data_IF_283124692172
#
_entry.id   IF_283124692172
#
_cell.length_a   1.000
_cell.length_b   1.000
_cell.length_c   1.000
_cell.angle_alpha   90.00
_cell.angle_beta   90.00
_cell.angle_gamma   90.00
#
_symmetry.space_group_name_H-M   'P 1'
#
loop_
_entity.id
_entity.type
_entity.pdbx_description
1 polymer ?
#
# COMPACT_ATOMS: atom_id res chain seq x y z
N UNK A 1 11.05 -27.28 6.47
CA UNK A 1 10.47 -25.73 5.43
C UNK A 1 11.21 -25.39 3.89
N UNK A 2 10.65 -25.20 2.91
CA UNK A 2 11.64 -25.49 2.20
C UNK A 2 12.87 -24.30 1.82
N UNK A 3 13.77 -24.67 1.56
CA UNK A 3 14.68 -23.57 1.92
C UNK A 3 14.54 -22.68 0.41
N UNK A 4 13.81 -21.03 0.62
CA UNK A 4 13.89 -20.32 -0.26
C UNK A 4 14.95 -20.30 -1.31
N UNK A 5 14.99 -20.80 -2.24
CA UNK A 5 16.54 -20.21 -3.49
C UNK A 5 16.62 -18.88 -3.00
N UNK A 6 17.56 -18.39 -2.57
CA UNK A 6 17.86 -16.98 -2.06
C UNK A 6 18.47 -16.72 -3.42
N UNK A 7 17.67 -15.52 -4.22
CA UNK A 7 17.87 -15.19 -5.05
C UNK A 7 18.96 -13.45 -5.13
N UNK A 8 19.45 -12.95 -6.55
CA UNK A 8 19.84 -11.60 -6.66
C UNK A 8 18.64 -10.73 -7.06
N UNK A 9 17.05 -11.29 -6.98
CA UNK A 9 15.97 -10.62 -7.68
C UNK A 9 15.01 -10.22 -6.70
N UNK A 10 14.26 -8.70 -6.62
CA UNK A 10 13.11 -8.34 -5.69
C UNK A 10 12.22 -8.29 -7.05
N UNK A 11 10.63 -9.10 -6.52
CA UNK A 11 9.86 -9.25 -7.42
C UNK A 11 8.10 -8.96 -6.94
N UNK A 12 7.96 -7.77 -7.40
CA UNK A 12 6.51 -7.00 -7.14
C UNK A 12 5.77 -7.05 -8.16
N UNK A 13 4.27 -7.23 -7.97
CA UNK A 13 2.86 -7.26 -8.64
C UNK A 13 1.76 -6.40 -8.07
N UNK A 14 1.29 -5.32 -8.72
CA UNK A 14 0.25 -4.22 -8.38
C UNK A 14 -0.55 -4.58 -9.88
N UNK A 15 -1.77 -4.71 -9.55
CA UNK A 15 -3.24 -4.65 -10.43
C UNK A 15 -3.71 -2.96 -9.61
N UNK A 16 -3.92 -2.39 -10.90
CA UNK A 16 -4.44 -1.05 -10.77
C UNK A 16 -5.38 -1.09 -11.69
N UNK A 17 -6.81 -0.51 -10.93
CA UNK A 17 -8.37 -0.16 -11.42
C UNK A 17 -8.16 0.69 -12.57
N UNK A 18 -7.51 0.94 -13.29
CA UNK A 18 -6.77 2.01 -14.49
C UNK A 18 -6.56 1.41 -15.73
N UNK A 19 -6.50 1.58 -16.78
CA UNK A 19 -6.48 1.28 -18.09
C UNK A 19 -5.07 1.66 -18.31
N UNK A 20 -4.26 0.71 -19.09
CA UNK A 20 -3.08 0.49 -19.06
C UNK A 20 -1.88 2.24 -19.47
N UNK A 21 -2.77 2.49 -20.19
CA UNK A 21 -2.82 3.70 -21.20
C UNK A 21 -2.24 5.12 -20.01
N UNK A 22 -3.39 4.68 -19.04
CA UNK A 22 -3.33 5.55 -17.86
C UNK A 22 -1.98 5.38 -16.66
N UNK A 23 -1.94 4.01 -16.75
CA UNK A 23 -0.73 3.66 -15.65
C UNK A 23 0.59 4.03 -16.41
N UNK A 24 0.79 4.00 -17.73
CA UNK A 24 2.08 4.25 -18.52
C UNK A 24 2.24 5.49 -18.63
N UNK A 25 1.45 7.05 -18.74
CA UNK A 25 1.12 7.56 -18.68
C UNK A 25 1.50 8.60 -17.55
N UNK A 26 0.92 8.05 -15.96
CA UNK A 26 1.41 8.46 -14.91
C UNK A 26 2.89 8.11 -14.41
N UNK A 27 3.35 6.70 -15.13
CA UNK A 27 4.77 6.88 -15.43
C UNK A 27 5.81 7.44 -16.14
N UNK A 28 5.60 7.80 -17.36
CA UNK A 28 6.66 7.96 -18.10
C UNK A 28 6.42 10.15 -18.05
N UNK A 29 5.21 10.35 -18.51
CA UNK A 29 4.99 12.02 -18.14
C UNK A 29 5.52 12.24 -17.00
N UNK A 30 6.44 13.31 -16.94
CA UNK A 30 7.52 14.31 -16.06
C UNK A 30 6.34 14.78 -15.46
N UNK A 31 5.67 15.46 -15.72
CA UNK A 31 4.61 16.53 -14.81
C UNK A 31 3.49 15.16 -13.80
N UNK A 32 2.95 14.09 -14.78
CA UNK A 32 2.52 12.96 -14.06
C UNK A 32 3.30 12.35 -12.49
N UNK A 33 4.54 12.13 -12.68
CA UNK A 33 5.36 11.31 -12.01
C UNK A 33 5.74 11.71 -10.61
N UNK A 34 5.81 12.93 -10.55
CA UNK A 34 6.51 14.02 -9.73
C UNK A 34 5.40 13.65 -8.79
N UNK A 35 3.83 13.74 -8.84
CA UNK A 35 2.95 13.47 -8.18
C UNK A 35 2.55 12.36 -7.05
N UNK A 36 3.35 11.05 -7.50
CA UNK A 36 3.18 9.86 -6.51
C UNK A 36 4.58 9.47 -6.69
N UNK A 37 5.96 9.30 -7.40
CA UNK A 37 6.98 8.79 -7.20
C UNK A 37 7.73 8.69 -5.95
N UNK A 38 8.28 7.74 -4.84
CA UNK A 38 9.33 7.93 -4.24
C UNK A 38 7.87 7.22 -2.94
N UNK A 39 8.54 7.47 -1.72
CA UNK A 39 8.13 6.87 -0.47
C UNK A 39 7.33 7.84 0.10
N UNK A 40 6.11 7.82 1.20
CA UNK A 40 5.41 8.74 1.74
C UNK A 40 6.30 9.56 2.07
N UNK A 41 5.22 11.00 2.75
CA UNK A 41 6.56 12.38 2.90
C UNK A 41 7.52 12.60 1.91
N UNK A 42 8.16 11.65 0.99
CA UNK A 42 8.93 12.62 -0.37
C UNK A 42 7.95 13.10 -1.29
N UNK A 43 8.87 13.93 -2.14
CA UNK A 43 8.30 14.75 -3.07
C UNK A 43 9.96 14.68 -3.99
N UNK A 44 9.70 14.93 -5.41
CA UNK A 44 10.39 14.96 -6.40
C UNK A 44 10.86 16.38 -7.54
N UNK A 45 11.78 16.63 -7.59
CA UNK A 45 12.31 17.54 -8.73
C UNK A 45 12.82 16.89 -9.98
N UNK A 46 12.15 16.42 -10.83
CA UNK A 46 12.41 16.31 -12.16
C UNK A 46 13.85 17.33 -13.10
N UNK A 47 14.99 17.00 -13.18
CA UNK A 47 15.80 18.01 -14.20
C UNK A 47 15.65 17.18 -15.43
N UNK A 48 15.79 16.36 -16.00
CA UNK A 48 15.41 15.89 -16.87
C UNK A 48 14.61 14.37 -17.38
N UNK A 49 14.08 14.27 -17.91
CA UNK A 49 12.79 12.89 -18.62
C UNK A 49 13.49 12.95 -19.95
N UNK A 50 14.19 11.84 -20.73
CA UNK A 50 14.04 11.73 -22.04
C UNK A 50 13.63 10.45 -21.96
N UNK A 51 12.81 9.50 -22.42
CA UNK A 51 12.20 8.34 -22.31
C UNK A 51 12.58 7.78 -24.19
N UNK A 52 13.37 7.32 -24.08
CA UNK A 52 14.13 6.34 -25.55
C UNK A 52 15.30 5.86 -24.86
N UNK A 53 15.49 4.71 -25.30
CA UNK A 53 16.51 3.80 -25.78
C UNK A 53 17.86 4.63 -25.25
N UNK A 54 18.81 4.50 -23.99
CA UNK A 54 20.26 5.58 -24.04
C UNK A 54 19.36 6.72 -23.41
N UNK A 55 17.90 6.97 -23.12
CA UNK A 55 17.73 8.23 -22.45
C UNK A 55 17.72 7.84 -21.22
N UNK A 56 17.76 9.43 -20.44
CA UNK A 56 17.61 8.90 -19.00
C UNK A 56 16.34 9.64 -18.13
N UNK A 57 16.59 9.57 -17.31
CA UNK A 57 15.84 10.41 -16.51
C UNK A 57 16.51 10.77 -14.96
N UNK A 58 16.81 11.73 -15.01
CA UNK A 58 17.52 12.58 -13.51
C UNK A 58 16.57 13.62 -12.53
N UNK A 59 16.41 12.91 -11.59
CA UNK A 59 15.75 13.51 -9.98
C UNK A 59 16.21 13.66 -9.10
N UNK A 60 15.63 14.62 -8.30
CA UNK A 60 16.12 14.82 -7.08
C UNK A 60 15.08 14.06 -6.30
N UNK A 61 15.26 13.73 -5.36
CA UNK A 61 14.09 13.67 -4.50
C UNK A 61 14.51 13.77 -2.59
N UNK A 62 13.48 14.59 -2.28
CA UNK A 62 13.32 15.09 -1.10
C UNK A 62 13.15 14.55 -0.23
N UNK A 63 13.37 14.04 0.68
CA UNK A 63 13.00 13.01 2.29
C UNK A 63 12.34 14.88 3.10
N UNK A 64 11.37 13.97 3.93
CA UNK A 64 10.68 14.73 4.66
C UNK A 64 11.66 15.26 6.32
N UNK A 65 12.92 14.10 5.99
CA UNK A 65 14.25 15.04 7.04
C UNK A 65 14.92 16.11 6.44
N UNK A 66 14.33 16.74 5.52
CA UNK A 66 15.31 17.67 4.91
C UNK A 66 16.51 17.29 3.63
N UNK A 67 16.72 15.60 3.45
CA UNK A 67 17.52 15.38 2.99
C UNK A 67 17.24 15.12 1.60
N UNK A 68 18.55 15.67 0.58
CA UNK A 68 17.67 15.27 -0.44
C UNK A 68 19.26 14.05 -1.26
N UNK A 69 18.09 13.19 -2.06
CA UNK A 69 18.96 12.05 -2.57
C UNK A 69 18.87 12.19 -4.12
N UNK A 70 20.14 12.78 -5.24
CA UNK A 70 20.46 12.40 -6.23
C UNK A 70 20.24 11.46 -6.95
N UNK A 71 19.41 11.31 -7.80
CA UNK A 71 18.91 9.95 -8.73
C UNK A 71 19.08 9.94 -9.97
N UNK A 72 19.58 8.85 -10.92
CA UNK A 72 19.77 8.71 -12.30
C UNK A 72 19.23 7.57 -12.83
N UNK A 73 18.33 7.13 -13.49
CA UNK A 73 17.81 6.25 -14.40
C UNK A 73 18.67 6.23 -16.28
N UNK A 74 18.68 5.46 -16.24
CA UNK A 74 19.29 5.20 -17.78
C UNK A 74 18.09 4.08 -18.59
N UNK A 75 17.35 4.21 -19.54
CA UNK A 75 16.53 3.43 -20.30
C UNK A 75 16.89 2.25 -20.78
N UNK A 76 16.98 1.31 -21.36
CA UNK A 76 17.37 0.15 -21.69
C UNK A 76 16.78 -0.69 -22.63
N UNK A 77 15.44 -0.10 -22.28
CA UNK A 77 14.52 -0.43 -23.62
C UNK A 77 13.50 0.05 -22.60
N UNK A 78 12.48 0.51 -24.25
CA UNK A 78 11.26 1.41 -23.98
C UNK A 78 10.34 0.71 -25.14
N UNK A 79 9.09 -0.23 -24.70
CA UNK A 79 8.03 -0.70 -25.51
C UNK A 79 6.64 -0.33 -25.05
N UNK A 80 6.23 0.86 -25.65
CA UNK A 80 4.78 1.58 -25.15
C UNK A 80 3.84 0.94 -24.84
N UNK A 81 3.59 1.30 -23.48
CA UNK A 81 2.60 0.20 -23.03
C UNK A 81 2.67 -1.38 -22.67
N UNK A 82 3.89 -1.98 -22.87
CA UNK A 82 3.96 -3.11 -22.68
C UNK A 82 5.53 -2.93 -21.45
N UNK A 83 6.36 -2.32 -22.01
CA UNK A 83 7.72 -2.81 -21.56
C UNK A 83 8.73 -1.73 -20.48
N UNK A 84 9.22 -1.16 -19.53
CA UNK A 84 10.59 -0.59 -19.39
C UNK A 84 11.58 -1.54 -18.90
N UNK A 85 12.74 -1.47 -19.59
CA UNK A 85 14.12 -1.71 -18.56
C UNK A 85 14.95 -0.46 -18.65
N UNK A 86 15.14 -0.88 -17.36
CA UNK A 86 16.21 0.57 -16.61
C UNK A 86 17.44 0.39 -15.80
N UNK A 87 18.49 1.11 -16.18
CA UNK A 87 19.25 0.94 -14.75
C UNK A 87 19.12 1.92 -13.83
N UNK A 88 19.18 1.87 -12.89
CA UNK A 88 18.89 2.57 -11.86
C UNK A 88 20.11 2.95 -10.84
N UNK A 89 20.80 4.49 -10.50
CA UNK A 89 21.90 4.69 -9.92
C UNK A 89 21.87 6.00 -9.06
N UNK A 90 22.92 6.30 -8.28
CA UNK A 90 23.00 7.48 -8.07
C UNK A 90 23.76 8.76 -8.90
N UNK A 91 24.74 9.56 -8.43
CA UNK A 91 24.79 10.16 -9.59
C UNK A 91 26.19 9.96 -10.50
N UNK A 92 26.21 10.03 -11.87
CA UNK A 92 26.87 10.23 -13.26
C UNK A 92 27.59 9.07 -13.47
N UNK A 93 28.50 8.72 -12.48
CA UNK A 93 29.60 7.71 -13.19
C UNK A 93 30.28 6.49 -12.71
N UNK A 94 29.19 6.45 -11.64
CA UNK A 94 29.17 5.00 -10.45
C UNK A 94 28.63 3.74 -11.18
N UNK A 95 29.02 2.93 -11.53
CA UNK A 95 27.97 1.65 -12.09
C UNK A 95 26.74 1.66 -11.43
N UNK A 96 25.53 0.69 -11.99
CA UNK A 96 24.01 1.05 -11.49
C UNK A 96 24.08 0.69 -10.53
N UNK A 97 23.29 0.74 -9.44
CA UNK A 97 22.65 0.00 -8.05
C UNK A 97 22.11 -1.07 -8.17
N UNK A 98 21.22 -1.20 -9.05
CA UNK A 98 20.39 -2.39 -9.91
C UNK A 98 19.51 -1.85 -10.97
N UNK A 99 19.49 -2.69 -11.71
CA UNK A 99 18.18 -2.86 -13.16
C UNK A 99 17.45 -3.42 -12.49
N UNK A 100 15.81 -2.60 -13.24
CA UNK A 100 14.48 -2.37 -13.08
C UNK A 100 13.76 -3.09 -14.21
N UNK A 101 13.10 -4.50 -14.74
CA UNK A 101 12.02 -4.46 -15.67
C UNK A 101 11.34 -4.04 -15.16
N UNK A 102 10.00 -3.91 -15.89
CA UNK A 102 8.48 -3.53 -15.66
C UNK A 102 7.94 -3.84 -16.75
N UNK A 103 7.22 -4.80 -16.68
CA UNK A 103 6.01 -4.94 -17.65
C UNK A 103 4.48 -5.41 -17.24
N UNK A 104 3.59 -4.28 -18.31
CA UNK A 104 2.49 -3.81 -18.35
C UNK A 104 1.62 -4.87 -18.84
N UNK A 105 0.50 -5.18 -18.45
CA UNK A 105 -0.86 -5.82 -18.94
C UNK A 105 -2.31 -5.33 -18.98
N UNK A 106 -2.62 -5.34 -19.60
CA UNK A 106 -4.11 -4.91 -19.18
C UNK A 106 -5.41 -6.03 -19.48
N UNK A 107 -6.55 -6.15 -18.56
CA UNK A 107 -7.11 -7.18 -18.81
C UNK A 107 -8.37 -6.91 -18.38
N UNK A 108 -9.80 -6.54 -18.96
CA UNK A 108 -10.81 -5.88 -18.21
C UNK A 108 -10.69 -4.60 -18.06
N UNK A 109 -9.85 -3.84 -18.58
CA UNK A 109 -9.72 -2.22 -17.88
C UNK A 109 -9.05 -2.21 -16.63
N UNK A 110 -8.30 -3.21 -16.52
CA UNK A 110 -7.36 -2.92 -15.05
C UNK A 110 -6.25 -3.50 -15.90
N UNK A 111 -4.53 -2.15 -15.25
CA UNK A 111 -3.47 -2.72 -15.59
C UNK A 111 -2.95 -3.85 -14.47
N UNK A 112 -2.19 -5.22 -15.24
CA UNK A 112 -1.41 -5.62 -14.11
C UNK A 112 0.12 -4.99 -14.24
N UNK A 113 0.85 -4.77 -13.40
CA UNK A 113 1.99 -4.31 -13.66
C UNK A 113 3.33 -5.49 -12.90
N UNK A 114 4.14 -5.77 -13.14
CA UNK A 114 5.05 -6.62 -12.62
C UNK A 114 6.64 -6.13 -12.90
N UNK A 115 6.96 -6.42 -11.77
CA UNK A 115 8.17 -5.66 -11.70
C UNK A 115 9.38 -6.88 -10.89
N UNK A 116 10.47 -6.72 -11.65
CA UNK A 116 11.70 -6.71 -11.29
C UNK A 116 12.84 -6.09 -11.13
N UNK A 117 13.41 -5.91 -10.15
CA UNK A 117 14.73 -5.42 -9.45
C UNK A 117 15.42 -6.35 -9.28
N UNK A 118 16.64 -6.35 -10.39
CA UNK A 118 18.14 -7.53 -10.42
C UNK A 118 19.19 -6.69 -9.82
N UNK A 119 19.44 -7.39 -8.56
CA UNK A 119 20.23 -6.49 -7.79
C UNK A 119 22.02 -7.13 -8.08
N UNK A 120 23.01 -6.57 -7.95
CA UNK A 120 24.34 -7.27 -8.23
C UNK A 120 25.17 -8.39 -7.36
N UNK A 121 23.88 -8.51 -6.26
CA UNK A 121 24.34 -9.84 -5.35
C UNK A 121 22.98 -10.00 -4.40
N UNK A 122 22.97 -11.55 -4.15
CA UNK A 122 22.17 -11.56 -3.32
C UNK A 122 22.39 -10.98 -1.94
N UNK A 123 23.13 -10.70 -1.17
CA UNK A 123 22.95 -10.10 0.00
C UNK A 123 22.64 -8.59 -0.42
N UNK A 124 23.10 -8.47 -1.09
CA UNK A 124 22.21 -6.99 -1.82
C UNK A 124 20.78 -7.28 -1.99
N UNK A 125 20.21 -8.22 -2.42
CA UNK A 125 18.69 -8.11 -2.47
C UNK A 125 18.25 -8.21 -1.02
N UNK A 126 18.75 -8.81 -0.55
CA UNK A 126 18.88 -9.19 0.92
C UNK A 126 18.93 -7.75 1.83
N UNK A 127 19.81 -6.75 1.58
CA UNK A 127 19.77 -5.73 2.19
C UNK A 127 18.74 -4.73 1.63
N UNK A 128 18.46 -4.95 0.41
CA UNK A 128 17.46 -3.45 -0.25
C UNK A 128 15.93 -3.87 0.21
N UNK A 129 16.00 -5.56 0.45
CA UNK A 129 14.51 -5.70 1.08
C UNK A 129 14.88 -5.16 2.20
N UNK A 130 14.97 -5.30 3.45
CA UNK A 130 14.74 -5.03 4.52
C UNK A 130 14.92 -3.66 4.49
N UNK A 131 15.55 -2.77 4.03
CA UNK A 131 15.89 -1.24 3.49
C UNK A 131 14.15 -0.80 2.87
N UNK A 132 13.51 -1.79 1.88
CA UNK A 132 12.14 -1.32 1.61
C UNK A 132 11.18 -1.71 2.84
N UNK A 133 11.54 -2.86 3.32
CA UNK A 133 10.03 -2.88 4.48
C UNK A 133 10.47 -2.21 5.53
N UNK A 134 11.21 -1.49 6.20
CA UNK A 134 11.65 -0.69 6.81
C UNK A 134 11.46 0.85 6.94
N UNK A 135 11.30 1.17 5.30
CA UNK A 135 10.79 2.63 4.52
C UNK A 135 9.49 2.41 4.41
N UNK A 136 8.89 1.61 4.99
CA UNK A 136 7.26 1.59 4.76
C UNK A 136 6.86 0.61 3.74
N UNK A 137 7.32 -0.51 3.56
CA UNK A 137 7.29 -1.44 2.34
C UNK A 137 7.12 -0.59 0.66
N UNK A 138 6.13 -1.26 0.29
CA UNK A 138 6.02 -0.66 -1.03
C UNK A 138 4.91 0.80 -1.29
N UNK A 139 4.98 1.77 -0.76
CA UNK A 139 4.25 2.88 -0.63
C UNK A 139 4.76 3.63 -1.48
N UNK A 140 5.63 3.54 -2.35
CA UNK A 140 5.66 4.28 -3.79
C UNK A 140 4.54 3.45 -4.79
N UNK A 141 4.41 2.51 -4.79
CA UNK A 141 3.24 1.69 -5.83
C UNK A 141 2.12 1.70 -5.44
N UNK A 142 2.00 1.90 -3.94
CA UNK A 142 0.64 2.30 -3.08
C UNK A 142 0.07 3.78 -3.24
N UNK A 143 1.02 4.87 -3.43
CA UNK A 143 1.11 6.29 -4.01
C UNK A 143 0.59 6.17 -5.23
N UNK A 144 0.89 5.55 -6.30
CA UNK A 144 0.48 5.59 -7.55
C UNK A 144 -1.07 4.75 -7.67
N UNK A 145 -1.36 3.86 -7.23
CA UNK A 145 -2.95 3.79 -6.66
C UNK A 145 -3.82 4.36 -6.83
N UNK A 146 -3.05 5.36 -5.43
CA UNK A 146 -3.91 6.61 -5.20
C UNK A 146 -3.99 7.71 -5.89
N UNK A 147 -3.20 8.12 -6.73
CA UNK A 147 -2.62 8.84 -8.12
C UNK A 147 -3.88 8.79 -9.08
N UNK A 148 -3.72 7.28 -9.16
CA UNK A 148 -4.52 6.77 -10.39
C UNK A 148 -5.93 7.04 -10.56
N UNK A 149 -6.71 7.00 -8.95
CA UNK A 149 -7.80 6.89 -8.30
C UNK A 149 -8.14 8.34 -8.50
N UNK A 150 -7.59 8.88 -7.95
CA UNK A 150 -7.66 10.74 -8.08
C UNK A 150 -7.89 11.41 -9.44
N UNK A 151 -7.00 10.82 -10.41
CA UNK A 151 -7.47 11.04 -11.29
C UNK A 151 -9.09 11.08 -12.44
N UNK A 152 -9.04 9.77 -12.11
CA UNK A 152 -9.77 8.58 -13.37
C UNK A 152 -10.98 9.00 -12.28
N UNK A 153 -11.18 8.96 -11.11
CA UNK A 153 -12.82 8.97 -10.55
C UNK A 153 -12.86 10.41 -9.57
N UNK A 154 -11.51 11.12 -9.49
CA UNK A 154 -11.69 12.32 -8.49
C UNK A 154 -11.96 11.87 -7.08
N UNK A 155 -12.12 10.81 -7.09
CA UNK A 155 -12.01 9.98 -5.43
C UNK A 155 -10.37 10.19 -4.45
N UNK A 156 -10.92 10.83 -3.41
CA UNK A 156 -9.36 10.46 -2.23
C UNK A 156 -8.85 8.75 -1.69
N UNK A 157 -8.22 8.14 -1.95
CA UNK A 157 -8.27 6.71 -1.57
C UNK A 157 -6.97 6.87 -0.92
N UNK A 158 -6.58 5.98 0.31
CA UNK A 158 -5.87 5.58 0.91
C UNK A 158 -5.33 3.80 0.53
N UNK A 159 -4.19 3.60 -0.07
CA UNK A 159 -3.91 2.15 -0.37
C UNK A 159 -2.62 1.70 -0.09
N UNK A 160 -2.81 0.48 0.45
CA UNK A 160 -1.92 -0.40 1.45
C UNK A 160 -1.66 -1.54 1.09
N UNK A 161 -0.71 -2.33 0.68
CA UNK A 161 -0.16 -3.78 -0.01
C UNK A 161 0.55 -4.64 0.65
N UNK A 162 0.23 -5.89 1.70
CA UNK A 162 1.44 -6.89 1.23
C UNK A 162 0.94 -8.28 0.97
N UNK A 163 1.87 -8.92 1.01
CA UNK A 163 2.22 -10.05 0.12
C UNK A 163 2.90 -11.15 1.45
N UNK A 164 1.68 -12.05 1.93
CA UNK A 164 2.08 -13.38 2.81
C UNK A 164 2.37 -14.54 2.25
N UNK A 165 3.05 -15.03 3.00
CA UNK A 165 3.27 -16.54 2.62
C UNK A 165 2.27 -17.44 3.26
N UNK A 166 1.46 -17.42 2.78
CA UNK A 166 0.33 -18.63 3.03
C UNK A 166 -0.98 -18.57 1.76
N UNK A 167 -2.03 -19.64 2.16
CA UNK A 167 -2.85 -19.62 1.18
C UNK A 167 -3.83 -18.52 1.58
N UNK A 168 -4.92 -17.96 0.27
CA UNK A 168 -6.02 -17.12 0.30
C UNK A 168 -7.15 -17.85 1.65
N UNK A 169 -7.34 -18.96 1.70
CA UNK A 169 -8.46 -19.64 2.51
C UNK A 169 -7.76 -19.37 3.93
N UNK A 170 -6.44 -19.20 4.01
CA UNK A 170 -6.01 -19.23 5.44
C UNK A 170 -6.12 -17.37 5.85
N UNK A 171 -5.72 -16.84 4.91
CA UNK A 171 -5.63 -15.55 4.64
C UNK A 171 -7.07 -14.83 5.20
N UNK A 172 -8.01 -15.11 4.65
CA UNK A 172 -9.35 -14.97 4.21
C UNK A 172 -10.02 -15.37 6.03
N UNK A 173 -9.81 -16.43 6.36
CA UNK A 173 -9.87 -16.72 7.51
C UNK A 173 -9.87 -15.98 9.29
N UNK A 174 -7.76 -16.10 8.79
CA UNK A 174 -7.53 -14.96 9.94
C UNK A 174 -8.00 -13.53 10.10
N UNK A 175 -8.63 -13.16 8.53
CA UNK A 175 -9.29 -11.75 8.53
C UNK A 175 -10.59 -11.87 9.01
N UNK A 176 -11.43 -12.38 8.94
CA UNK A 176 -12.92 -12.81 9.34
C UNK A 176 -13.06 -13.23 10.72
N UNK A 177 -12.01 -13.94 11.46
CA UNK A 177 -12.11 -14.64 12.36
C UNK A 177 -11.62 -13.50 13.93
N UNK A 178 -12.80 -13.50 14.86
CA UNK A 178 -12.49 -12.30 15.14
C UNK A 178 -11.49 -12.41 16.40
N UNK A 179 -11.32 -13.70 16.70
CA UNK A 179 -9.92 -14.35 17.80
C UNK A 179 -8.25 -13.96 17.17
N UNK A 180 -8.32 -14.43 16.02
CA UNK A 180 -7.34 -14.12 14.97
C UNK A 180 -7.26 -12.66 14.72
N UNK A 181 -8.18 -11.57 14.64
CA UNK A 181 -8.03 -10.65 14.26
C UNK A 181 -7.78 -9.74 15.86
N UNK A 182 -7.86 -9.99 16.88
CA UNK A 182 -7.81 -9.15 18.14
C UNK A 182 -6.16 -9.63 18.52
N UNK A 183 -5.72 -9.92 17.79
CA UNK A 183 -4.25 -11.09 17.42
C UNK A 183 -3.37 -9.71 16.82
N UNK A 184 -3.44 -9.56 15.48
CA UNK A 184 -2.77 -9.26 15.05
C UNK A 184 -3.00 -7.39 14.39
N UNK A 185 -4.25 -7.42 14.58
CA UNK A 185 -5.05 -6.25 13.78
C UNK A 185 -4.46 -4.57 14.70
N UNK A 186 -4.20 -4.63 16.22
CA UNK A 186 -4.63 -3.61 16.84
C UNK A 186 -2.89 -2.98 16.55
N UNK A 187 -2.60 -1.69 16.84
CA UNK A 187 -1.67 -1.04 16.83
C UNK A 187 -0.44 -1.70 17.68
N UNK A 188 1.09 -1.40 17.80
CA UNK A 188 1.62 -1.60 18.54
C UNK A 188 1.43 -1.19 20.06
N UNK A 189 1.69 -1.71 21.07
CA UNK A 189 0.87 -0.95 22.57
C UNK A 189 -0.69 -1.04 22.82
N UNK A 190 -1.27 -1.46 21.64
CA UNK A 190 -2.52 -2.01 21.97
C UNK A 190 -3.13 -3.24 22.00
N UNK A 191 -4.53 -3.45 22.68
CA UNK A 191 -4.75 -4.78 23.19
C UNK A 191 -6.16 -4.66 22.03
N UNK A 192 -6.70 -5.65 21.71
CA UNK A 192 -8.00 -5.28 21.29
C UNK A 192 -8.67 -6.28 21.70
N UNK A 193 -10.22 -6.28 21.62
CA UNK A 193 -11.25 -7.40 22.37
C UNK A 193 -12.39 -6.84 21.84
N UNK A 194 -12.89 -7.65 20.96
CA UNK A 194 -14.42 -7.59 20.65
C UNK A 194 -15.42 -8.17 21.35
N UNK A 195 -16.72 -6.64 21.79
CA UNK A 195 -17.49 -6.99 22.47
C UNK A 195 -18.78 -7.87 21.95
N UNK A 196 -19.08 -7.40 20.51
CA UNK A 196 -19.89 -8.14 19.59
C UNK A 196 -19.02 -8.57 18.42
N UNK A 197 -19.08 -9.65 17.53
CA UNK A 197 -18.49 -9.64 16.61
C UNK A 197 -19.88 -10.87 16.10
N UNK A 198 -20.50 -9.95 14.44
CA UNK A 198 -21.30 -10.89 13.73
C UNK A 198 -20.55 -10.58 12.32
N UNK A 199 -19.48 -11.07 11.89
CA UNK A 199 -18.83 -10.98 10.63
C UNK A 199 -19.34 -11.70 9.47
N UNK A 200 -20.14 -11.08 8.85
CA UNK A 200 -21.24 -11.69 7.50
C UNK A 200 -21.78 -10.41 7.07
N UNK A 201 -21.81 -10.58 5.58
CA UNK A 201 -22.42 -9.79 5.05
C UNK A 201 -24.23 -9.03 5.28
N UNK A 202 -23.72 -7.87 5.77
CA UNK A 202 -24.90 -7.31 6.85
C UNK A 202 -24.87 -7.08 7.85
N UNK A 203 -23.71 -8.03 8.53
CA UNK A 203 -23.49 -8.61 10.06
C UNK A 203 -22.66 -6.74 10.59
N UNK A 204 -22.08 -6.96 11.81
CA UNK A 204 -22.00 -5.83 12.60
C UNK A 204 -20.89 -6.07 13.67
N UNK A 205 -19.78 -5.43 13.56
CA UNK A 205 -18.96 -5.73 15.22
C UNK A 205 -18.81 -4.57 15.83
N UNK A 206 -18.49 -4.61 17.35
CA UNK A 206 -18.17 -3.62 18.17
C UNK A 206 -17.21 -4.07 18.93
N UNK A 207 -15.88 -3.48 19.26
CA UNK A 207 -14.67 -3.58 19.47
C UNK A 207 -14.29 -2.18 20.51
N UNK A 208 -13.61 -2.80 21.47
CA UNK A 208 -12.48 -2.14 22.34
C UNK A 208 -10.84 -2.20 21.59
N UNK A 209 -10.38 -0.94 21.51
CA UNK A 209 -8.92 -0.91 22.04
C UNK A 209 -8.39 -0.46 22.66
N UNK A 210 -7.50 -0.76 23.55
CA UNK A 210 -6.88 -0.30 25.03
C UNK A 210 -5.56 -0.62 24.92
N UNK A 211 -4.88 0.69 25.52
CA UNK A 211 -3.45 0.80 25.69
C UNK A 211 -3.13 2.08 26.46
N UNK A 212 -2.29 1.76 27.36
CA UNK A 212 -1.51 2.94 28.11
C UNK A 212 -2.47 3.86 28.69
N UNK A 213 -3.40 3.37 29.41
CA UNK A 213 -4.46 4.21 29.84
C UNK A 213 -5.07 5.06 29.29
N UNK A 214 -5.80 4.41 27.55
CA UNK A 214 -6.22 4.99 27.22
C UNK A 214 -7.37 4.11 25.86
N UNK A 215 -8.71 4.27 25.64
CA UNK A 215 -9.52 3.62 25.41
C UNK A 215 -10.23 3.90 24.65
N UNK A 216 -10.27 3.02 23.35
CA UNK A 216 -10.92 4.08 22.01
C UNK A 216 -12.00 2.50 21.82
N UNK A 217 -13.42 2.67 21.30
CA UNK A 217 -14.09 1.92 20.96
C UNK A 217 -14.48 2.25 19.02
N UNK A 218 -14.91 0.74 18.50
CA UNK A 218 -14.96 1.29 17.18
C UNK A 218 -16.12 0.37 16.58
N UNK A 219 -16.77 0.40 15.56
CA UNK A 219 -18.07 -0.02 15.01
C UNK A 219 -17.15 -0.39 13.41
N UNK A 220 -17.55 -1.53 13.27
CA UNK A 220 -17.65 -1.97 11.82
C UNK A 220 -19.01 -2.39 11.38
N UNK A 221 -19.71 -1.99 10.41
CA UNK A 221 -20.62 -2.94 9.51
C UNK A 221 -20.35 -3.49 8.25
N UNK A 222 -20.34 -4.91 8.10
CA UNK A 222 -19.97 -5.71 6.80
C UNK A 222 -20.87 -5.43 5.70
N UNK A 223 -20.73 -4.52 5.09
CA UNK A 223 -21.37 -4.68 3.56
C UNK A 223 -21.51 -5.19 2.79
N UNK A 224 -19.96 -6.16 2.52
CA UNK A 224 -20.18 -7.49 2.02
C UNK A 224 -18.63 -8.21 2.11
N UNK A 225 -18.99 -9.34 1.96
CA UNK A 225 -18.07 -10.13 2.29
C UNK A 225 -17.78 -11.29 1.04
N UNK A 226 -16.92 -11.21 0.49
CA UNK A 226 -17.34 -12.21 -0.45
C UNK A 226 -15.67 -12.93 -0.81
N UNK A 227 -15.76 -14.37 0.22
CA UNK A 227 -15.07 -15.43 0.28
C UNK A 227 -14.37 -16.32 -1.05
N UNK A 228 -12.89 -16.34 -0.75
CA UNK A 228 -12.11 -15.70 0.25
C UNK A 228 -11.61 -14.65 -0.86
N UNK A 229 -12.34 -13.76 -1.56
CA UNK A 229 -11.82 -12.40 -2.30
C UNK A 229 -12.09 -11.53 -1.57
N UNK A 230 -12.47 -10.88 -1.11
CA UNK A 230 -13.00 -9.33 -0.32
C UNK A 230 -13.67 -9.37 1.03
N UNK A 231 -13.54 -8.49 1.02
CA UNK A 231 -14.55 -7.38 2.67
C UNK A 231 -14.68 -6.00 2.24
N UNK A 232 -15.31 -5.93 2.64
CA UNK A 232 -16.43 -4.45 2.70
C UNK A 232 -16.84 -3.87 3.56
N UNK A 233 -16.48 -3.48 4.24
CA UNK A 233 -16.85 -2.58 5.90
C UNK A 233 -16.70 -0.97 5.89
N UNK A 234 -18.14 -0.35 6.48
CA UNK A 234 -17.93 0.75 7.00
C UNK A 234 -16.96 1.22 8.43
N UNK A 235 -16.36 1.55 8.94
CA UNK A 235 -15.48 2.00 10.12
C UNK A 235 -15.80 3.16 10.68
N UNK A 236 -16.44 3.44 12.40
CA UNK A 236 -17.05 4.47 12.58
C UNK A 236 -16.13 4.26 13.85
N UNK A 237 -15.83 5.52 14.87
CA UNK A 237 -15.32 5.70 16.32
C UNK A 237 -16.45 5.68 16.52
N UNK A 238 -16.80 5.31 18.20
CA UNK A 238 -17.76 5.28 19.16
C UNK A 238 -17.10 5.59 20.22
N UNK A 239 -18.44 5.90 21.39
CA UNK A 239 -18.38 5.78 22.66
C UNK A 239 -18.47 4.28 23.41
N UNK A 240 -18.42 4.09 24.49
CA UNK A 240 -18.80 2.83 25.20
C UNK A 240 -20.75 2.30 24.91
N UNK A 241 -21.22 3.29 24.91
CA UNK A 241 -22.21 2.93 24.29
C UNK A 241 -23.32 2.75 23.11
N UNK A 242 -22.06 2.68 22.04
CA UNK A 242 -22.07 2.55 20.68
C UNK A 242 -22.78 3.73 19.95
N UNK A 243 -22.92 4.85 20.64
CA UNK A 243 -23.26 6.35 19.83
C UNK A 243 -21.91 6.74 19.21
N UNK A 244 -22.14 7.51 17.66
CA UNK A 244 -20.87 7.94 16.98
C UNK A 244 -20.01 9.02 18.13
N UNK A 245 -19.02 8.81 18.04
CA UNK A 245 -17.84 9.40 18.57
C UNK A 245 -16.70 10.06 17.13
N UNK A 246 -15.80 10.53 18.17
CA UNK A 246 -14.75 10.88 17.24
C UNK A 246 -13.49 10.78 17.76
N UNK A 247 -12.32 10.00 16.93
CA UNK A 247 -10.99 10.37 17.70
C UNK A 247 -10.67 11.10 18.20
N UNK A 248 -9.96 11.29 19.78
CA UNK A 248 -9.94 12.19 20.49
C UNK A 248 -8.35 12.85 20.39
N UNK A 249 -7.86 12.17 19.39
CA UNK A 249 -6.85 12.98 19.52
C UNK A 249 -6.72 13.40 17.81
N UNK A 250 -7.74 13.14 16.91
CA UNK A 250 -7.70 13.61 16.15
C UNK A 250 -9.76 13.86 15.16
N UNK A 251 -9.88 15.23 15.89
CA UNK A 251 -12.06 15.36 15.97
C UNK A 251 -12.13 15.64 14.81
N UNK A 252 -11.23 16.10 13.88
CA UNK A 252 -11.44 16.58 12.63
C UNK A 252 -11.09 14.81 11.41
N UNK A 253 -11.48 14.04 11.64
CA UNK A 253 -11.37 12.97 11.11
C UNK A 253 -12.46 12.37 10.80
N UNK A 254 -12.67 11.68 9.16
CA UNK A 254 -14.12 11.85 8.95
C UNK A 254 -14.76 10.49 10.04
N UNK A 255 -16.23 11.17 10.12
CA UNK A 255 -17.18 10.49 10.66
C UNK A 255 -17.05 9.11 10.48
N UNK A 256 -17.01 8.41 9.43
CA UNK A 256 -17.18 7.12 8.46
C UNK A 256 -16.33 6.75 7.51
N UNK A 257 -15.58 5.71 7.69
CA UNK A 257 -14.81 5.30 6.66
C UNK A 257 -15.29 4.02 5.57
N UNK A 258 -15.28 3.50 4.22
CA UNK A 258 -15.28 2.65 3.85
C UNK A 258 -13.61 2.17 3.63
N UNK A 259 -13.96 0.86 4.05
CA UNK A 259 -12.57 0.10 3.72
C UNK A 259 -12.93 -0.90 2.65
N UNK A 260 -11.80 -1.38 1.75
CA UNK A 260 -12.43 -2.65 0.86
C UNK A 260 -10.67 -3.77 1.07
N UNK A 261 -11.11 -4.79 1.84
CA UNK A 261 -9.99 -5.38 1.73
C UNK A 261 -10.26 -6.43 0.50
N UNK A 262 -8.97 -6.41 -0.49
CA UNK A 262 -8.56 -7.57 -1.10
C UNK A 262 -7.72 -8.54 -1.42
N UNK A 263 -8.28 -9.76 -1.35
CA UNK A 263 -7.42 -11.29 -1.46
C UNK A 263 -6.73 -11.36 -2.48
N UNK A 264 -6.05 -11.34 -3.29
CA UNK A 264 -5.22 -12.10 -4.47
C UNK A 264 -4.04 -12.99 -4.53
N UNK A 265 -4.79 -14.22 -4.51
CA UNK A 265 -3.18 -15.46 -4.55
C UNK A 265 -2.98 -15.08 -5.73
N UNK A 266 -1.45 -15.19 -5.30
CA UNK A 266 -0.06 -15.10 -6.46
C UNK A 266 0.40 -16.16 -6.41
N UNK A 267 0.10 -17.21 -5.66
CA UNK A 267 0.87 -19.00 -5.42
C UNK A 267 0.30 -18.98 -4.50
N UNK A 268 0.03 -20.81 -4.52
CA UNK A 268 -0.94 -21.23 -3.94
C UNK A 268 -0.54 -20.64 -2.11
N UNK A 269 0.47 -20.96 -1.75
CA UNK A 269 1.45 -20.49 -0.50
C UNK A 269 0.93 -19.54 -0.55
N UNK A 270 1.22 -18.25 -1.44
CA UNK A 270 1.30 -17.11 -1.30
C UNK A 270 -0.15 -16.10 -1.75
N UNK A 271 0.06 -14.95 -0.22
CA UNK A 271 -1.26 -14.19 -0.88
C UNK A 271 -0.98 -12.88 -0.82
N UNK A 272 -1.32 -11.56 -1.30
CA UNK A 272 -1.70 -10.66 -1.56
C UNK A 272 -3.13 -9.89 -1.04
N UNK A 273 -2.46 -9.25 0.25
CA UNK A 273 -3.81 -8.07 0.22
C UNK A 273 -3.36 -7.02 0.28
N UNK A 274 -4.82 -6.56 -0.08
CA UNK A 274 -4.86 -4.87 -0.50
C UNK A 274 -6.03 -4.36 -0.11
N UNK A 275 -5.31 -2.98 0.89
CA UNK A 275 -6.64 -2.61 1.43
C UNK A 275 -6.96 -0.96 1.22
N UNK A 276 -7.74 -0.92 0.88
CA UNK A 276 -8.23 0.92 0.31
C UNK A 276 -9.04 1.43 1.32
N UNK A 277 -8.85 2.21 1.37
CA UNK A 277 -9.90 3.00 2.28
C UNK A 277 -10.06 4.56 1.86
N UNK A 278 -11.27 4.80 2.25
CA UNK A 278 -11.82 6.33 1.57
C UNK A 278 -12.53 7.00 2.19
N UNK A 279 -13.04 8.42 2.39
CA UNK A 279 -14.47 8.84 3.49
C UNK A 279 -15.47 8.33 2.86
N UNK A 280 -16.43 8.24 3.69
CA UNK A 280 -17.91 7.73 3.37
C UNK A 280 -19.08 7.97 3.97
N UNK A 281 -19.50 8.45 2.92
CA UNK A 281 -21.19 9.38 3.13
C UNK A 281 -21.43 10.78 3.46
N UNK A 282 -21.70 11.60 4.16
CA UNK A 282 -21.73 13.30 3.89
C UNK A 282 -20.25 13.25 4.76
N UNK A 283 -18.90 13.58 4.00
CA UNK A 283 -17.61 14.14 4.33
C UNK A 283 -17.34 15.82 4.12
N UNK A 284 -17.41 16.40 4.71
CA UNK A 284 -16.32 17.89 4.94
C UNK A 284 -15.31 17.83 4.72
N UNK A 285 -15.12 19.25 3.72
CA UNK A 285 -13.18 19.34 3.37
C UNK A 285 -12.87 19.19 4.22
N UNK A 286 -13.05 19.64 5.62
CA UNK A 286 -12.17 19.45 6.38
C UNK A 286 -11.63 18.26 6.55
N UNK A 287 -12.70 17.45 7.19
CA UNK A 287 -12.27 15.86 7.03
C UNK A 287 -11.63 15.02 5.38
N UNK A 288 -12.05 15.32 4.81
CA UNK A 288 -11.32 15.27 3.71
C UNK A 288 -9.72 15.56 3.94
N UNK A 289 -9.80 16.97 3.81
CA UNK A 289 -7.90 17.19 4.22
C UNK A 289 -7.10 16.57 5.07
N UNK A 290 -7.94 16.47 6.76
CA UNK A 290 -7.60 15.09 7.63
C UNK A 290 -7.41 14.02 7.28
N UNK A 291 -8.08 13.21 6.20
CA UNK A 291 -7.59 12.10 5.54
C UNK A 291 -6.75 12.27 4.76
N UNK A 292 -6.45 12.87 4.02
CA UNK A 292 -5.15 13.12 2.86
C UNK A 292 -4.15 12.88 3.67
N UNK A 293 -3.96 14.30 4.58
CA UNK A 293 -2.77 14.25 5.39
C UNK A 293 -2.84 13.02 6.41
N UNK A 294 -3.64 12.00 6.85
CA UNK A 294 -3.19 11.36 7.71
C UNK A 294 -2.98 9.81 7.27
N UNK A 295 -2.51 9.98 5.47
CA UNK A 295 -1.81 9.00 4.95
C UNK A 295 -1.11 8.26 5.62
N UNK A 296 -0.07 9.12 5.55
CA UNK A 296 1.53 8.99 6.15
C UNK A 296 1.09 7.86 7.68
N UNK A 297 0.57 8.74 8.51
CA UNK A 297 0.35 7.74 9.61
C UNK A 297 -0.44 6.89 9.43
N UNK A 298 -1.56 6.59 8.83
CA UNK A 298 -2.75 4.81 8.62
C UNK A 298 -1.43 4.15 7.63
N UNK A 299 -0.39 4.59 6.79
CA UNK A 299 0.78 3.46 6.49
C UNK A 299 1.39 2.96 7.28
N UNK A 300 1.97 3.71 7.83
CA UNK A 300 2.96 3.21 9.63
C UNK A 300 1.79 2.41 10.54
N UNK A 301 0.66 2.54 10.71
CA UNK A 301 -0.04 2.01 11.75
C UNK A 301 -0.27 -0.01 11.04
N UNK A 302 -1.09 0.80 9.94
CA UNK A 302 -1.26 -0.59 8.87
C UNK A 302 -0.02 -1.20 8.15
N UNK A 303 1.49 -0.93 8.31
CA UNK A 303 2.67 -1.74 8.33
C UNK A 303 2.97 -2.38 10.04
N UNK A 304 2.37 -1.61 11.04
CA UNK A 304 2.98 -2.33 12.22
C UNK A 304 2.20 -3.84 12.52
N UNK A 305 0.64 -3.14 12.12
CA UNK A 305 -0.88 -4.31 11.87
C UNK A 305 0.63 -6.00 10.89
N UNK A 306 0.43 -5.24 9.92
CA UNK A 306 1.15 -6.29 9.16
C UNK A 306 2.10 -6.72 9.07
N UNK A 307 3.39 -6.41 10.01
CA UNK A 307 4.23 -6.56 10.99
C UNK A 307 3.90 -7.39 11.55
N UNK A 308 3.08 -7.24 12.51
CA UNK A 308 2.24 -8.28 13.47
C UNK A 308 1.25 -9.79 12.88
N UNK A 309 1.13 -9.43 11.89
CA UNK A 309 0.45 -10.14 10.94
C UNK A 309 1.31 -11.65 10.36
N UNK A 310 2.19 -10.87 10.07
CA UNK A 310 3.42 -11.84 9.40
C UNK A 310 3.86 -12.70 10.69
N UNK A 311 4.04 -12.22 11.61
CA UNK A 311 5.07 -13.09 12.74
C UNK A 311 3.65 -14.29 12.88
N UNK A 312 2.63 -13.80 13.53
CA UNK A 312 1.23 -14.90 13.64
C UNK A 312 1.20 -15.41 12.20
N UNK A 313 1.66 -15.70 11.04
CA UNK A 313 1.36 -16.71 10.32
C UNK A 313 3.14 -17.44 10.19
N UNK A 314 3.77 -17.27 11.40
CA UNK A 314 5.29 -17.70 11.03
C UNK A 314 4.67 -18.91 12.34
#
# INVERSE_FOLDING_TARGET
MPVKNKTNELKLTRVYDAPVQAVWDAWTDPAQVGEWWGPRGFTITTHSKDLKVGGHWSYTMHGPDGVDYQNKTIYLEVEPLVKLVYDHGGNDESKPLFRVTVLFSENGGKTTMSMCMTLPTVEAAEQTEKFVKKAGGHATWDRLAEYLSKKLTDKEEFVINRTFDTSIDNLFEIWTNPEHIAKWLPPVGFDMQFIKADIRSGGSSFYCMSGNSFKMYGRANYLEINKPHSIVYTQQFCDQDQNLSRHPAAPTWPATMLTTVEFTAEAPDRTRVTVTSQCYGDTTDQELASFVDGRSSMTIGWTGSFDKLENYLA
#
